data_IF_201101066261
#
_entry.id   IF_201101066261
#
_cell.length_a   1.000
_cell.length_b   1.000
_cell.length_c   1.000
_cell.angle_alpha   90.00
_cell.angle_beta   90.00
_cell.angle_gamma   90.00
#
_symmetry.space_group_name_H-M   'P 1'
#
loop_
_entity.id
_entity.type
_entity.pdbx_description
1 polymer ?
#
# COMPACT_ATOMS: atom_id res chain seq x y z
N UNK A 1 11.80 -6.47 -20.33
CA UNK A 1 11.95 -4.68 -20.62
C UNK A 1 11.98 -3.91 -19.73
N UNK A 2 13.21 -3.01 -20.37
CA UNK A 2 13.70 -2.09 -19.31
C UNK A 2 12.75 -1.11 -18.56
N UNK A 3 12.26 -0.87 -18.11
CA UNK A 3 10.98 0.07 -17.53
C UNK A 3 12.39 0.63 -17.07
N UNK A 4 12.94 1.97 -18.23
CA UNK A 4 13.98 3.15 -17.38
C UNK A 4 13.45 4.51 -17.48
N UNK A 5 12.25 4.45 -17.49
CA UNK A 5 11.38 5.64 -17.59
C UNK A 5 11.14 5.90 -15.80
N UNK A 6 11.82 7.41 -14.81
CA UNK A 6 11.13 7.07 -13.66
C UNK A 6 10.00 7.46 -13.58
N UNK A 7 9.31 8.17 -14.49
CA UNK A 7 8.14 8.20 -14.38
C UNK A 7 6.59 6.83 -14.25
N UNK A 8 7.39 6.53 -14.68
CA UNK A 8 6.52 4.62 -15.19
C UNK A 8 7.22 3.80 -13.67
N UNK A 9 7.57 4.20 -13.07
CA UNK A 9 8.67 3.50 -11.98
C UNK A 9 7.65 4.12 -10.82
N UNK A 10 7.74 5.63 -10.56
CA UNK A 10 7.38 6.26 -9.68
C UNK A 10 5.33 5.73 -9.50
N UNK A 11 4.70 5.57 -10.71
CA UNK A 11 3.46 4.96 -10.72
C UNK A 11 3.36 3.40 -10.16
N UNK A 12 3.86 2.66 -10.62
CA UNK A 12 4.30 1.35 -10.29
C UNK A 12 4.84 1.41 -8.85
N UNK A 13 4.94 2.19 -8.25
CA UNK A 13 5.67 2.13 -6.71
C UNK A 13 4.56 2.65 -6.54
N UNK A 14 3.71 3.87 -6.16
CA UNK A 14 2.74 4.01 -6.14
C UNK A 14 1.69 3.07 -5.71
N UNK A 15 1.32 2.78 -6.52
CA UNK A 15 0.31 1.36 -7.02
C UNK A 15 0.79 0.31 -6.15
N UNK A 16 2.00 0.21 -5.82
CA UNK A 16 2.31 -1.46 -5.38
C UNK A 16 2.62 -1.49 -3.83
N UNK A 17 2.97 0.11 -3.48
CA UNK A 17 3.51 0.24 -1.96
C UNK A 17 2.83 1.18 -1.34
N UNK A 18 1.86 2.40 -2.37
CA UNK A 18 1.52 3.06 -0.92
C UNK A 18 -0.29 3.15 -0.43
N UNK A 19 -0.30 2.09 0.14
CA UNK A 19 -1.53 1.56 0.81
C UNK A 19 -1.56 0.93 1.99
N UNK A 20 -2.56 1.27 2.90
CA UNK A 20 -2.73 0.49 4.41
C UNK A 20 -3.40 -0.44 4.33
N UNK A 21 -2.81 -1.44 5.20
CA UNK A 21 -3.06 -3.30 5.49
C UNK A 21 -3.75 -2.74 6.38
N UNK A 22 -4.99 -3.64 7.00
CA UNK A 22 -6.01 -4.15 8.12
C UNK A 22 -4.69 -4.85 9.04
N UNK A 23 -4.48 -4.29 10.47
CA UNK A 23 -3.84 -5.71 11.08
C UNK A 23 -5.34 -6.85 11.71
N UNK A 24 -5.97 -6.42 11.51
CA UNK A 24 -7.18 -7.57 11.93
C UNK A 24 -7.29 -8.55 10.77
N UNK A 25 -7.80 -8.12 9.57
CA UNK A 25 -8.09 -8.78 8.36
C UNK A 25 -7.01 -9.43 7.26
N UNK A 26 -5.99 -7.94 7.54
CA UNK A 26 -5.55 -7.86 6.17
C UNK A 26 -5.91 -7.76 5.18
N UNK A 27 -6.58 -7.23 4.80
CA UNK A 27 -7.40 -6.08 3.70
C UNK A 27 -6.28 -4.75 2.82
N UNK A 28 -6.33 -4.70 1.79
CA UNK A 28 -5.64 -3.36 0.92
C UNK A 28 -6.80 -2.58 1.28
N UNK A 29 -6.21 -1.55 1.66
CA UNK A 29 -7.07 -0.14 1.97
C UNK A 29 -6.46 1.23 1.32
N UNK A 30 -7.31 2.03 0.87
CA UNK A 30 -6.72 3.46 0.61
C UNK A 30 -5.60 3.87 1.07
N UNK A 31 -5.23 4.45 1.24
CA UNK A 31 -3.62 5.28 1.36
C UNK A 31 -4.71 6.77 2.74
N UNK A 32 -5.49 7.08 2.27
CA UNK A 32 -6.87 7.89 2.79
C UNK A 32 -7.46 7.32 3.67
N UNK A 33 -7.61 6.09 4.03
CA UNK A 33 -8.86 5.45 4.53
C UNK A 33 -7.74 5.61 6.45
N UNK A 34 -9.51 6.00 6.83
CA UNK A 34 -9.50 6.04 8.22
C UNK A 34 -10.05 4.48 8.58
N UNK A 35 -10.78 3.87 8.37
CA UNK A 35 -11.51 2.61 8.66
C UNK A 35 -11.18 1.39 7.52
N UNK A 36 -11.02 0.02 7.94
CA UNK A 36 -11.25 -0.75 7.05
C UNK A 36 -12.22 -1.34 6.15
N UNK A 37 -12.42 -1.19 5.02
CA UNK A 37 -13.30 -1.48 4.09
C UNK A 37 -14.20 -2.88 4.18
N UNK A 38 -13.23 -3.91 5.26
CA UNK A 38 -14.30 -5.47 5.12
C UNK A 38 -14.78 -5.46 6.80
N UNK A 39 -13.52 -5.49 8.00
CA UNK A 39 -14.00 -5.39 8.94
C UNK A 39 -14.05 -3.78 9.57
N UNK A 40 -13.96 -2.77 9.36
CA UNK A 40 -14.46 -1.26 10.12
C UNK A 40 -13.48 -1.40 10.64
N UNK A 41 -13.11 -1.95 10.95
CA UNK A 41 -11.57 -1.82 12.12
C UNK A 41 -10.64 -0.51 11.92
N UNK A 42 -10.38 0.34 12.69
CA UNK A 42 -9.57 1.28 13.12
C UNK A 42 -7.96 1.42 12.80
N UNK A 43 -7.30 -0.25 13.18
CA UNK A 43 -6.05 -0.55 13.50
C UNK A 43 -5.65 -0.83 11.89
N UNK A 44 -5.15 0.18 11.35
CA UNK A 44 -4.43 0.05 9.79
C UNK A 44 -3.08 0.34 10.24
N UNK A 45 -2.21 -0.39 9.08
CA UNK A 45 -0.62 -0.15 9.65
C UNK A 45 -0.21 0.09 7.63
N UNK A 46 0.69 0.95 7.51
CA UNK A 46 1.19 1.49 6.11
C UNK A 46 1.81 -0.27 5.54
N UNK A 47 1.96 -0.30 4.12
CA UNK A 47 3.00 -1.34 3.69
C UNK A 47 3.84 -1.16 4.15
N UNK A 48 5.43 -1.99 4.50
CA UNK A 48 6.30 -1.77 4.32
C UNK A 48 7.20 -1.66 3.00
N UNK A 49 8.23 -0.38 3.16
CA UNK A 49 8.43 0.07 1.68
C UNK A 49 10.12 0.00 1.74
N UNK A 50 10.39 -0.65 3.01
CA UNK A 50 12.05 -0.54 2.75
C UNK A 50 12.40 -2.29 2.03
N UNK A 51 13.29 -1.67 1.18
CA UNK A 51 13.91 -3.65 0.57
C UNK A 51 14.50 -3.90 1.65
N UNK A 52 13.97 -5.17 1.80
CA UNK A 52 14.63 -6.69 2.47
C UNK A 52 16.02 -6.54 1.16
N UNK A 53 17.27 -6.61 2.47
CA UNK A 53 18.47 -7.29 1.88
C UNK A 53 18.59 -8.31 2.44
#
# INVERSE_FOLDING_TARGET
MPIRDPTILQIAQRRRLYYKICRECGARNAPTAVKCRKCHSYNLRWKKREIKR
#
